data_IF_080518396315
#
_entry.id   IF_080518396315
#
_cell.length_a   1.000
_cell.length_b   1.000
_cell.length_c   1.000
_cell.angle_alpha   90.00
_cell.angle_beta   90.00
_cell.angle_gamma   90.00
#
_symmetry.space_group_name_H-M   'P 1'
#
loop_
_entity.id
_entity.type
_entity.pdbx_description
1 polymer ?
#
# COMPACT_ATOMS: atom_id res chain seq x y z
N UNK A 1 21.02 13.79 -7.24
CA UNK A 1 20.50 13.24 -5.97
C UNK A 1 19.53 11.96 -6.33
N UNK A 2 19.74 10.91 -6.51
CA UNK A 2 18.95 9.70 -6.74
C UNK A 2 17.85 9.55 -5.78
N UNK A 3 16.98 10.70 -5.43
CA UNK A 3 15.60 9.70 -4.66
C UNK A 3 14.98 8.81 -4.59
N UNK A 4 16.06 7.55 -4.21
CA UNK A 4 16.24 6.40 -3.44
C UNK A 4 14.64 6.11 -3.11
N UNK A 5 13.46 5.65 -3.69
CA UNK A 5 12.13 4.93 -3.41
C UNK A 5 12.24 4.10 -2.27
N UNK A 6 13.10 3.66 -1.73
CA UNK A 6 13.75 3.28 -0.44
C UNK A 6 13.85 3.89 0.70
N UNK A 7 13.20 5.24 0.71
CA UNK A 7 13.04 6.28 2.09
C UNK A 7 11.34 5.88 2.51
N UNK A 8 10.75 5.02 1.86
CA UNK A 8 9.52 4.66 2.71
C UNK A 8 9.58 3.84 3.58
N UNK A 9 10.15 4.51 4.91
CA UNK A 9 9.70 3.53 6.14
C UNK A 9 8.72 3.24 6.40
N UNK A 10 8.13 1.96 5.45
CA UNK A 10 7.07 1.68 5.80
C UNK A 10 7.00 0.86 7.32
N UNK A 11 6.50 0.79 8.45
CA UNK A 11 6.68 -0.23 9.90
C UNK A 11 6.11 -1.89 8.92
N UNK A 12 6.19 -2.67 9.64
CA UNK A 12 6.31 -3.92 9.44
C UNK A 12 4.91 -4.52 9.16
N UNK A 13 3.82 -4.01 9.99
CA UNK A 13 2.55 -4.00 9.87
C UNK A 13 1.90 -3.61 8.25
N UNK A 14 2.57 -2.36 8.07
CA UNK A 14 1.99 -1.84 6.73
C UNK A 14 2.79 -2.54 5.54
N UNK A 15 3.99 -3.15 5.73
CA UNK A 15 4.36 -3.79 4.61
C UNK A 15 3.85 -5.27 4.60
N UNK A 16 3.02 -5.76 5.76
CA UNK A 16 2.55 -6.96 6.03
C UNK A 16 0.51 -6.42 5.06
N UNK A 17 -0.04 -5.74 5.36
CA UNK A 17 -1.29 -5.32 4.54
C UNK A 17 -0.51 -4.83 3.12
N UNK A 18 0.20 -4.30 2.82
CA UNK A 18 0.64 -4.41 1.03
C UNK A 18 0.73 -5.76 0.86
N UNK A 19 1.27 -6.75 0.97
CA UNK A 19 1.38 -7.89 0.66
C UNK A 19 0.10 -8.56 0.60
N UNK A 20 -0.63 -8.38 1.66
CA UNK A 20 -2.31 -9.13 1.73
C UNK A 20 -2.99 -8.37 0.50
N UNK A 21 -3.18 -6.94 -0.19
CA UNK A 21 -3.52 -6.26 -1.02
C UNK A 21 -2.84 -7.10 -2.51
N UNK A 22 -1.46 -7.32 -2.52
CA UNK A 22 -1.19 -7.29 -3.46
C UNK A 22 -1.56 -9.04 -3.79
N UNK A 23 -2.21 -9.97 -2.91
CA UNK A 23 -2.55 -11.58 -3.00
C UNK A 23 -3.80 -11.48 -3.33
N UNK A 24 -4.62 -10.15 -2.89
CA UNK A 24 -5.89 -10.35 -3.29
C UNK A 24 -6.17 -9.62 -4.78
N UNK A 25 -4.86 -9.50 -5.31
CA UNK A 25 -4.93 -8.97 -6.86
C UNK A 25 -4.82 -7.30 -7.02
N UNK A 26 -3.92 -6.90 -5.94
CA UNK A 26 -4.02 -5.59 -6.30
C UNK A 26 -4.97 -4.77 -5.64
N UNK A 27 -5.70 -5.18 -5.02
CA UNK A 27 -6.97 -4.34 -4.27
C UNK A 27 -7.54 -4.77 -3.66
N UNK A 28 -8.04 -4.16 -2.46
CA UNK A 28 -8.73 -4.82 -1.18
C UNK A 28 -9.81 -4.08 -0.62
N UNK A 29 -10.86 -4.59 -0.21
CA UNK A 29 -11.67 -4.20 0.61
C UNK A 29 -11.34 -3.55 2.26
N UNK A 30 -11.32 -2.45 2.32
CA UNK A 30 -11.28 -2.09 3.90
C UNK A 30 -12.06 -1.77 4.93
N UNK A 31 -11.77 -2.14 6.06
CA UNK A 31 -13.01 -1.67 6.94
C UNK A 31 -12.08 -0.47 7.72
N UNK A 32 -12.67 0.15 8.97
CA UNK A 32 -12.19 0.95 9.43
C UNK A 32 -11.24 0.88 10.17
N UNK A 33 -10.63 -0.29 11.07
CA UNK A 33 -9.57 -0.60 11.30
C UNK A 33 -8.64 -0.61 10.62
N UNK A 34 -8.44 -0.82 9.68
CA UNK A 34 -7.28 -0.76 8.35
C UNK A 34 -6.96 0.41 7.89
N UNK A 35 -8.09 1.34 8.03
CA UNK A 35 -8.02 2.43 7.65
C UNK A 35 -6.86 3.75 7.96
N UNK A 36 -6.23 3.49 9.11
CA UNK A 36 -4.95 3.91 9.41
C UNK A 36 -3.74 3.91 8.73
N UNK A 37 -3.30 2.36 8.85
CA UNK A 37 -2.14 1.70 7.94
C UNK A 37 -2.57 2.01 6.51
N UNK A 38 -3.52 2.10 5.74
CA UNK A 38 -3.87 2.28 4.52
C UNK A 38 -3.70 4.04 4.32
N UNK A 39 -3.61 4.96 5.58
CA UNK A 39 -3.43 6.08 5.22
C UNK A 39 -1.83 6.43 5.12
N UNK A 40 -1.40 5.60 6.01
CA UNK A 40 0.18 5.38 6.30
C UNK A 40 0.63 5.19 4.76
N UNK A 41 0.21 4.16 3.97
CA UNK A 41 0.48 3.96 2.94
C UNK A 41 0.29 4.51 1.67
N UNK A 42 -1.11 5.43 1.67
CA UNK A 42 -1.29 6.44 0.69
C UNK A 42 -0.33 7.71 0.86
N UNK A 43 -0.27 8.19 2.34
CA UNK A 43 0.73 9.25 2.44
C UNK A 43 2.31 8.84 1.52
N UNK A 44 2.57 7.34 2.07
CA UNK A 44 3.91 6.82 1.31
C UNK A 44 3.94 7.07 -0.28
N UNK A 45 2.56 6.95 -0.83
CA UNK A 45 2.34 7.03 -2.64
C UNK A 45 2.28 5.81 -2.45
N UNK A 46 2.43 4.90 -2.09
CA UNK A 46 2.29 2.65 -2.61
C UNK A 46 0.82 2.75 -2.40
N UNK A 47 -0.09 3.63 -2.53
CA UNK A 47 -1.39 2.66 -2.35
C UNK A 47 -2.28 3.84 -2.33
N UNK A 48 -3.57 3.99 -2.99
CA UNK A 48 -4.23 4.24 -3.25
C UNK A 48 -5.74 4.11 -2.70
N UNK A 49 -7.18 4.81 -1.91
CA UNK A 49 -8.27 4.56 -1.45
C UNK A 49 -8.93 4.55 -2.87
N UNK A 50 -9.78 3.59 -2.73
CA UNK A 50 -10.97 3.06 -3.87
C UNK A 50 -12.41 3.43 -3.02
N UNK A 51 -12.89 4.06 -4.19
CA UNK A 51 -14.22 3.66 -3.19
C UNK A 51 -15.44 4.81 -4.10
N UNK A 52 -16.39 4.88 -3.75
CA UNK A 52 -17.57 5.70 -4.06
C UNK A 52 -17.50 6.75 -3.02
N UNK A 53 -17.42 8.35 -3.67
CA UNK A 53 -16.96 9.88 -2.63
C UNK A 53 -18.23 9.74 -1.79
N UNK A 54 -18.61 8.71 -1.22
CA UNK A 54 -19.63 8.85 0.22
C UNK A 54 -19.07 8.09 0.89
N UNK A 55 -17.77 6.57 0.61
CA UNK A 55 -17.04 5.84 1.31
C UNK A 55 -15.89 5.59 0.73
N UNK A 56 -15.36 5.96 1.13
CA UNK A 56 -13.63 5.14 0.90
C UNK A 56 -13.69 3.74 1.19
N UNK A 57 -14.29 2.67 0.47
CA UNK A 57 -14.91 1.18 1.05
C UNK A 57 -13.41 0.50 0.98
N UNK A 58 -12.65 0.90 0.04
CA UNK A 58 -11.35 -0.14 -0.50
C UNK A 58 -9.90 0.83 -0.84
N UNK A 59 -8.88 -0.19 -1.40
CA UNK A 59 -7.80 0.18 -1.17
C UNK A 59 -7.11 -0.25 -2.92
N UNK A 60 -6.18 0.14 -3.81
CA UNK A 60 -5.76 -0.25 -4.78
C UNK A 60 -3.97 -0.04 -4.72
N UNK A 61 -3.44 -0.96 -4.69
CA UNK A 61 -2.07 -0.46 -4.98
C UNK A 61 -1.27 0.22 -6.19
N UNK A 62 -0.72 1.11 -6.22
CA UNK A 62 -0.23 1.95 -7.37
C UNK A 62 1.17 1.83 -8.02
N UNK A 63 1.53 1.61 -9.20
CA UNK A 63 2.67 1.25 -9.58
C UNK A 63 3.40 1.21 -9.11
N UNK A 64 3.75 2.78 -7.91
CA UNK A 64 5.04 2.75 -7.41
C UNK A 64 4.35 1.53 -5.90
N UNK A 65 3.47 1.14 -5.25
CA UNK A 65 3.48 0.29 -4.48
C UNK A 65 3.87 -1.41 -4.66
N UNK A 66 3.61 -1.49 -6.45
CA UNK A 66 4.04 -2.78 -7.00
C UNK A 66 5.66 -2.55 -7.35
N UNK A 67 5.94 -1.72 -7.37
CA UNK A 67 7.28 -1.47 -8.00
C UNK A 67 8.17 -1.56 -6.21
N UNK A 68 7.58 -1.51 -5.25
CA UNK A 68 8.10 -1.03 -3.55
C UNK A 68 8.06 -2.92 -3.08
N UNK A 69 6.97 -3.72 -3.37
CA UNK A 69 7.08 -4.81 -3.22
C UNK A 69 7.59 -6.10 -3.88
N UNK A 70 7.70 -5.55 -5.38
CA UNK A 70 8.42 -6.55 -6.19
C UNK A 70 10.13 -6.60 -5.65
N UNK A 71 10.74 -5.13 -5.40
CA UNK A 71 12.22 -4.95 -4.72
C UNK A 71 12.07 -5.61 -3.16
N UNK A 72 11.38 -5.50 -2.24
CA UNK A 72 10.95 -5.94 -0.86
C UNK A 72 11.31 -7.33 -1.12
N UNK A 73 10.33 -8.17 -2.53
CA UNK A 73 10.59 -9.85 -2.19
C UNK A 73 12.30 -10.51 -2.99
N UNK A 74 12.61 -9.57 -3.82
CA UNK A 74 13.56 -9.88 -4.39
C UNK A 74 15.00 -9.45 -3.44
N UNK A 75 14.95 -8.84 -2.46
CA UNK A 75 15.35 -8.28 -1.40
C UNK A 75 15.81 -9.56 -0.35
N UNK A 76 15.32 -10.42 -0.37
CA UNK A 76 15.18 -11.68 0.37
C UNK A 76 15.11 -13.05 0.03
#
# INVERSE_FOLDING_TARGET
>A
MTVSTLDVRLCAEARAFLRTVRHAGGSLHIGGELREVAKTCAAAGVLVFTGSAKRETGVALTGRGHAYLDRLMRAH
#
